data_IF_732408847699
#
_entry.id   IF_732408847699
#
_cell.length_a   1.000
_cell.length_b   1.000
_cell.length_c   1.000
_cell.angle_alpha   90.00
_cell.angle_beta   90.00
_cell.angle_gamma   90.00
#
_symmetry.space_group_name_H-M   'P 1'
#
loop_
_entity.id
_entity.type
_entity.pdbx_description
1 polymer ?
#
# COMPACT_ATOMS: atom_id res chain seq x y z
N UNK A 1 -12.27 -6.37 -20.16
CA UNK A 1 -11.01 -6.46 -19.21
C UNK A 1 -10.02 -5.49 -19.95
N UNK A 2 -9.35 -4.76 -18.83
CA UNK A 2 -8.00 -3.64 -19.31
C UNK A 2 -7.29 -4.51 -18.92
N UNK A 3 -6.27 -4.87 -20.16
CA UNK A 3 -4.69 -5.06 -19.39
C UNK A 3 -3.40 -4.36 -18.98
N UNK A 4 -2.58 -4.75 -18.76
CA UNK A 4 -1.51 -4.11 -18.48
C UNK A 4 -2.08 -2.89 -17.18
N UNK A 5 -2.82 -3.11 -16.31
CA UNK A 5 -3.52 -1.85 -15.97
C UNK A 5 -3.54 -2.56 -14.01
N UNK A 6 -3.44 -1.46 -13.17
CA UNK A 6 -3.02 -1.86 -11.55
C UNK A 6 -4.06 -1.11 -10.62
N UNK A 7 -4.76 -1.57 -10.08
CA UNK A 7 -5.52 -1.10 -9.55
C UNK A 7 -4.92 -0.41 -8.03
N UNK A 8 -4.60 0.96 -8.00
CA UNK A 8 -3.72 1.40 -7.65
C UNK A 8 -4.23 1.91 -6.02
N UNK A 9 -5.39 2.34 -5.82
CA UNK A 9 -5.82 2.61 -4.66
C UNK A 9 -8.26 2.61 -4.78
N UNK A 10 -8.27 2.33 -3.47
CA UNK A 10 -9.68 1.75 -3.25
C UNK A 10 -10.21 3.37 -2.56
N UNK A 11 -11.34 3.83 -2.76
CA UNK A 11 -12.02 4.87 -2.33
C UNK A 11 -13.21 4.80 -2.02
N UNK A 12 -14.10 5.97 -1.21
CA UNK A 12 -15.76 5.79 -0.62
C UNK A 12 -16.06 5.89 -1.82
N UNK A 13 -17.55 5.29 -1.78
CA UNK A 13 -18.73 5.11 -2.74
C UNK A 13 -17.85 4.02 -3.37
N UNK A 14 -17.22 2.99 -3.65
CA UNK A 14 -17.00 1.78 -4.40
C UNK A 14 -16.25 2.41 -5.71
N UNK A 15 -15.42 4.07 -5.31
CA UNK A 15 -14.52 4.34 -6.07
C UNK A 15 -13.11 3.34 -6.28
N UNK A 16 -12.76 3.43 -7.80
CA UNK A 16 -11.44 2.77 -8.01
C UNK A 16 -10.35 2.95 -8.45
N UNK A 17 -8.86 3.64 -8.44
CA UNK A 17 -8.13 4.40 -9.13
C UNK A 17 -7.73 3.27 -9.82
N UNK A 18 -7.42 2.96 -11.28
CA UNK A 18 -6.75 1.92 -11.96
C UNK A 18 -5.54 2.87 -12.93
N UNK A 19 -4.25 2.47 -12.78
CA UNK A 19 -3.28 3.11 -14.41
C UNK A 19 -3.02 2.19 -15.37
N UNK A 20 -3.82 2.42 -16.33
CA UNK A 20 -3.10 1.32 -17.57
C UNK A 20 -1.74 1.81 -18.02
N UNK A 21 -0.70 0.70 -17.97
CA UNK A 21 0.45 1.64 -19.15
C UNK A 21 0.01 1.03 -20.40
N UNK A 22 -0.37 2.42 -20.99
CA UNK A 22 -1.31 2.29 -22.57
C UNK A 22 -0.18 1.78 -23.62
N UNK A 23 1.09 2.63 -23.89
CA UNK A 23 2.01 2.36 -24.82
C UNK A 23 3.29 2.04 -24.51
N UNK A 24 3.86 1.69 -23.31
CA UNK A 24 4.65 1.77 -22.98
C UNK A 24 5.75 0.69 -23.56
N UNK A 25 4.50 -0.38 -23.81
CA UNK A 25 4.90 -1.57 -24.76
C UNK A 25 5.35 -1.15 -26.11
N UNK A 26 5.07 -0.48 -26.71
CA UNK A 26 5.14 -0.07 -28.35
C UNK A 26 6.31 0.62 -28.69
N UNK A 27 6.95 0.33 -29.51
CA UNK A 27 8.10 0.74 -29.45
C UNK A 27 8.43 1.61 -30.89
N UNK A 28 8.95 2.79 -30.60
CA UNK A 28 8.69 4.15 -31.31
C UNK A 28 7.71 4.61 -31.28
N UNK A 29 7.03 4.95 -30.25
CA UNK A 29 5.38 5.95 -30.15
C UNK A 29 6.07 7.35 -30.37
N UNK A 30 5.03 7.46 -31.17
CA UNK A 30 4.99 8.94 -31.57
C UNK A 30 5.32 9.95 -30.54
N UNK A 31 6.05 11.07 -30.62
CA UNK A 31 5.95 12.00 -28.82
C UNK A 31 5.18 12.11 -28.37
N UNK A 32 3.74 12.45 -29.15
CA UNK A 32 2.67 12.45 -28.35
C UNK A 32 1.32 11.31 -27.95
N UNK A 33 2.26 10.13 -27.88
CA UNK A 33 1.51 9.22 -27.54
C UNK A 33 1.00 8.58 -26.06
N UNK A 34 -0.01 8.60 -25.81
CA UNK A 34 -0.54 8.12 -24.29
C UNK A 34 0.22 7.27 -23.78
N UNK A 35 1.56 7.46 -22.83
CA UNK A 35 1.85 6.74 -22.14
C UNK A 35 1.14 5.77 -21.01
N UNK A 36 0.57 6.38 -20.33
CA UNK A 36 -0.23 6.07 -18.82
C UNK A 36 -1.84 6.55 -18.94
N UNK A 37 -2.88 6.07 -18.79
CA UNK A 37 -4.61 6.03 -18.46
C UNK A 37 -4.50 6.36 -17.11
N UNK A 38 -5.34 7.04 -16.71
CA UNK A 38 -5.60 7.03 -15.18
C UNK A 38 -7.61 6.39 -15.47
N UNK A 39 -7.94 5.66 -14.96
CA UNK A 39 -9.12 5.17 -15.07
C UNK A 39 -9.87 5.63 -13.55
N UNK A 40 -10.85 6.53 -13.57
CA UNK A 40 -11.67 6.17 -12.24
C UNK A 40 -13.16 4.96 -12.53
N UNK A 41 -12.76 3.88 -11.88
CA UNK A 41 -14.06 3.03 -11.76
C UNK A 41 -14.56 3.16 -10.73
N UNK A 42 -16.08 3.11 -10.49
CA UNK A 42 -17.38 3.01 -9.35
C UNK A 42 -17.84 1.79 -9.82
N UNK A 43 -17.73 0.68 -8.31
CA UNK A 43 -18.32 -0.21 -8.79
C UNK A 43 -19.33 -0.60 -7.88
N UNK A 44 -20.48 -1.18 -7.52
CA UNK A 44 -21.51 -1.59 -6.68
C UNK A 44 -21.03 -2.90 -6.10
N UNK A 45 -20.41 -3.78 -6.54
CA UNK A 45 -20.10 -4.52 -6.39
C UNK A 45 -18.18 -5.29 -6.62
N UNK A 46 -17.34 -5.80 -6.37
CA UNK A 46 -16.26 -5.77 -6.51
C UNK A 46 -15.40 -7.01 -5.89
N UNK A 47 -14.77 -7.27 -6.62
CA UNK A 47 -14.11 -9.07 -6.38
C UNK A 47 -12.59 -8.60 -6.35
N UNK A 48 -11.60 -8.79 -5.15
CA UNK A 48 -9.95 -8.77 -5.03
C UNK A 48 -9.64 -10.25 -4.89
N UNK A 49 -9.31 -10.61 -6.15
CA UNK A 49 -8.18 -11.79 -6.27
C UNK A 49 -6.73 -11.43 -6.58
N UNK A 50 -6.05 -10.65 -5.71
CA UNK A 50 -4.80 -9.83 -5.66
C UNK A 50 -3.95 -10.75 -5.24
N UNK A 51 -3.66 -12.10 -5.20
CA UNK A 51 -3.12 -13.27 -4.98
C UNK A 51 -2.41 -12.99 -3.30
N UNK A 52 -1.11 -13.40 -3.17
CA UNK A 52 -0.48 -13.09 -2.08
C UNK A 52 1.51 -13.06 -2.42
N UNK A 53 1.97 -12.54 -1.33
CA UNK A 53 3.25 -12.62 -2.01
C UNK A 53 4.38 -13.08 -1.36
N UNK A 54 5.50 -13.74 -1.40
CA UNK A 54 5.70 -14.71 -0.38
C UNK A 54 7.17 -13.71 0.51
N UNK A 55 6.90 -14.05 1.62
CA UNK A 55 8.18 -13.68 2.45
C UNK A 55 9.42 -14.39 2.59
N UNK A 56 10.32 -13.74 3.14
CA UNK A 56 11.95 -14.31 3.22
C UNK A 56 11.53 -14.38 4.92
N UNK A 57 12.74 -15.33 5.28
CA UNK A 57 13.12 -15.36 6.70
C UNK A 57 14.44 -14.40 6.65
N UNK A 58 14.77 -14.09 8.17
CA UNK A 58 15.73 -12.85 8.17
C UNK A 58 16.79 -13.92 8.91
N UNK A 59 17.88 -14.13 8.50
CA UNK A 59 19.15 -14.67 8.88
C UNK A 59 20.52 -13.99 8.86
N UNK A 60 21.62 -14.49 8.87
CA UNK A 60 22.97 -13.63 8.68
C UNK A 60 23.41 -13.04 7.19
N UNK A 61 24.03 -11.99 7.04
CA UNK A 61 24.16 -11.52 5.37
C UNK A 61 23.13 -12.27 4.55
N UNK A 62 21.94 -12.05 5.12
CA UNK A 62 20.99 -12.42 3.80
C UNK A 62 20.39 -11.58 2.47
N UNK A 63 21.05 -10.58 2.12
CA UNK A 63 21.49 -9.70 1.51
C UNK A 63 22.47 -9.23 0.32
N UNK A 64 23.23 -10.77 0.60
CA UNK A 64 23.74 -11.17 -0.82
C UNK A 64 22.95 -11.59 -1.99
N UNK A 65 24.59 -10.78 -3.05
CA UNK A 65 23.08 -11.46 -4.43
C UNK A 65 23.44 -12.92 -4.53
N UNK A 66 22.80 -13.32 -5.34
CA UNK A 66 22.09 -14.66 -5.12
C UNK A 66 21.40 -15.46 -4.07
N UNK A 67 20.82 -14.70 -3.24
CA UNK A 67 19.71 -14.84 -2.17
C UNK A 67 18.71 -13.80 -2.93
N UNK A 68 17.35 -15.29 -2.81
CA UNK A 68 16.09 -14.99 -3.76
C UNK A 68 14.81 -15.52 -2.98
N UNK A 69 13.83 -15.25 -3.28
CA UNK A 69 12.51 -15.71 -2.68
C UNK A 69 12.71 -16.97 -3.39
N UNK A 70 11.83 -18.40 -2.94
CA UNK A 70 12.28 -19.43 -3.82
C UNK A 70 11.27 -19.20 -4.31
N UNK A 71 9.73 -18.70 -4.71
CA UNK A 71 8.69 -18.43 -5.61
C UNK A 71 9.39 -17.81 -6.94
N UNK A 72 10.27 -16.93 -6.31
CA UNK A 72 10.85 -15.98 -7.45
C UNK A 72 12.17 -16.94 -8.41
N UNK A 73 13.05 -17.66 -7.84
CA UNK A 73 13.89 -18.48 -8.34
C UNK A 73 12.80 -19.65 -9.39
N UNK A 74 11.39 -20.26 -8.91
CA UNK A 74 10.31 -21.10 -9.78
C UNK A 74 10.10 -20.47 -10.72
N UNK A 75 9.64 -19.08 -10.46
CA UNK A 75 9.09 -18.23 -11.43
C UNK A 75 10.42 -18.21 -12.54
N UNK A 76 11.26 -18.06 -12.38
CA UNK A 76 12.51 -17.68 -13.37
C UNK A 76 12.78 -18.97 -14.79
N UNK A 77 12.55 -20.48 -13.49
CA UNK A 77 12.35 -21.28 -14.11
C UNK A 77 11.44 -21.89 -15.16
N UNK A 78 9.62 -21.72 -14.68
CA UNK A 78 8.54 -22.10 -15.32
C UNK A 78 8.38 -21.13 -15.54
N UNK A 79 8.51 -19.63 -16.35
CA UNK A 79 8.23 -18.70 -17.40
C UNK A 79 9.11 -18.65 -18.05
N UNK A 80 10.61 -18.54 -17.48
CA UNK A 80 11.32 -17.99 -18.52
C UNK A 80 12.49 -19.13 -19.04
N UNK A 81 12.59 -20.30 -18.74
CA UNK A 81 13.08 -21.32 -19.20
C UNK A 81 15.02 -21.15 -17.88
N UNK A 82 14.52 -20.34 -17.05
CA UNK A 82 16.18 -20.04 -16.66
C UNK A 82 16.22 -20.03 -15.36
N UNK A 83 17.70 -20.89 -14.60
CA UNK A 83 18.01 -21.68 -13.77
C UNK A 83 18.72 -19.68 -13.28
N UNK A 84 18.31 -19.51 -11.65
CA UNK A 84 19.10 -18.31 -11.13
C UNK A 84 19.93 -18.75 -10.44
N UNK A 85 20.61 -20.18 -10.48
CA UNK A 85 22.12 -20.53 -10.08
C UNK A 85 22.29 -21.78 -10.84
N UNK A 86 23.45 -22.38 -10.40
CA UNK A 86 24.09 -23.69 -11.33
C UNK A 86 23.89 -24.67 -10.30
N UNK A 87 24.04 -24.52 -8.62
CA UNK A 87 23.97 -25.02 -7.89
C UNK A 87 22.94 -24.59 -6.91
N UNK A 88 21.82 -24.78 -6.77
CA UNK A 88 21.04 -24.37 -6.28
C UNK A 88 20.51 -24.95 -4.81
N UNK A 89 20.40 -24.23 -3.45
CA UNK A 89 19.70 -24.57 -1.95
C UNK A 89 18.65 -24.07 -2.00
N UNK A 90 17.50 -24.69 -0.94
CA UNK A 90 16.02 -23.90 -1.02
C UNK A 90 16.30 -24.08 0.98
N UNK A 91 15.64 -22.98 1.07
CA UNK A 91 15.39 -22.87 2.77
C UNK A 91 13.79 -22.50 2.98
N UNK A 92 13.03 -23.24 3.68
CA UNK A 92 12.03 -23.15 3.71
C UNK A 92 11.57 -23.30 5.00
N UNK A 93 9.74 -22.79 5.66
CA UNK A 93 9.50 -23.27 7.16
C UNK A 93 8.11 -24.13 6.71
N UNK A 94 7.52 -24.31 5.40
CA UNK A 94 5.95 -24.52 4.64
C UNK A 94 6.25 -25.52 3.60
N UNK A 95 4.90 -26.08 2.98
CA UNK A 95 5.05 -27.36 2.19
C UNK A 95 5.59 -27.00 0.80
N UNK A 96 5.51 -25.32 0.35
CA UNK A 96 5.80 -24.82 -0.98
C UNK A 96 6.88 -24.65 -1.53
N UNK A 97 8.14 -24.47 -0.60
CA UNK A 97 9.27 -24.39 -0.74
C UNK A 97 9.77 -25.41 -1.15
N UNK A 98 9.35 -26.92 -1.17
CA UNK A 98 9.84 -28.24 -0.97
C UNK A 98 9.32 -28.04 -3.39
N UNK A 99 8.17 -27.87 -3.89
CA UNK A 99 8.13 -27.53 -4.87
C UNK A 99 8.97 -26.85 -5.50
N UNK A 100 9.35 -25.59 -5.30
CA UNK A 100 10.30 -25.22 -5.77
C UNK A 100 11.89 -26.22 -6.33
N UNK A 101 11.95 -26.92 -4.90
CA UNK A 101 13.21 -27.77 -5.39
C UNK A 101 13.14 -28.76 -6.37
N UNK A 102 11.95 -29.22 -6.08
CA UNK A 102 11.33 -30.51 -7.09
C UNK A 102 10.94 -29.56 -8.62
N UNK A 103 10.45 -28.64 -9.03
CA UNK A 103 10.34 -28.31 -10.29
C UNK A 103 12.11 -27.61 -10.74
N UNK A 104 12.67 -27.75 -9.99
CA UNK A 104 14.17 -27.48 -10.67
C UNK A 104 15.11 -28.73 -10.73
N UNK A 105 15.14 -29.63 -9.41
CA UNK A 105 15.47 -30.86 -10.02
C UNK A 105 14.71 -31.80 -11.02
N UNK A 106 13.75 -31.20 -11.29
CA UNK A 106 12.87 -32.01 -12.59
C UNK A 106 13.21 -30.70 -14.01
N UNK A 107 14.06 -29.97 -13.85
CA UNK A 107 14.20 -29.44 -14.82
C UNK A 107 15.84 -29.64 -15.08
N UNK A 108 16.51 -30.73 -14.59
CA UNK A 108 17.77 -30.44 -14.70
C UNK A 108 19.21 -30.42 -13.62
N UNK A 109 18.59 -29.16 -12.64
CA UNK A 109 19.48 -28.26 -12.00
C UNK A 109 19.75 -29.17 -10.60
N UNK A 110 20.98 -28.77 -10.29
CA UNK A 110 21.41 -28.91 -9.52
C UNK A 110 21.39 -28.40 -7.58
N UNK A 111 20.22 -29.33 -7.19
CA UNK A 111 19.99 -29.30 -5.71
C UNK A 111 21.04 -29.46 -5.11
N UNK A 112 21.78 -28.50 -4.18
CA UNK A 112 23.06 -28.45 -3.28
C UNK A 112 22.04 -28.79 -2.13
N UNK A 113 21.36 -28.84 -1.50
CA UNK A 113 20.46 -28.91 -0.25
C UNK A 113 19.02 -28.27 -0.22
N UNK A 114 17.92 -28.64 0.34
CA UNK A 114 16.70 -28.72 0.49
C UNK A 114 16.89 -28.69 2.25
N UNK A 115 16.12 -27.79 2.94
CA UNK A 115 17.09 -27.02 4.56
C UNK A 115 14.97 -26.60 4.81
N UNK A 116 14.45 -27.49 5.30
CA UNK A 116 13.32 -27.50 6.30
C UNK A 116 13.51 -26.95 8.05
N UNK A 117 13.35 -26.03 8.76
CA UNK A 117 13.26 -25.97 10.16
C UNK A 117 12.36 -26.70 10.68
N UNK A 118 11.59 -27.26 10.05
CA UNK A 118 10.21 -28.10 10.57
C UNK A 118 11.30 -29.47 10.83
N UNK A 119 11.09 -30.21 11.77
CA UNK A 119 11.86 -31.74 12.18
C UNK A 119 11.09 -32.64 11.63
N UNK A 120 9.98 -32.80 11.79
CA UNK A 120 8.35 -33.60 11.22
C UNK A 120 7.92 -32.96 9.51
N UNK A 121 8.31 -32.56 8.86
CA UNK A 121 8.42 -32.60 7.91
C UNK A 121 8.77 -33.90 6.84
N UNK A 122 7.36 -33.71 6.10
CA UNK A 122 7.16 -35.49 5.52
C UNK A 122 7.60 -35.53 3.60
N UNK A 123 8.46 -34.93 3.91
CA UNK A 123 9.38 -34.24 2.49
C UNK A 123 10.24 -35.43 2.27
N UNK A 124 10.07 -36.06 1.26
CA UNK A 124 10.61 -37.22 0.29
C UNK A 124 11.80 -36.49 -1.36
N UNK A 125 12.79 -36.59 -1.72
CA UNK A 125 13.27 -35.87 -2.77
C UNK A 125 14.85 -36.93 -3.04
N UNK A 126 15.11 -36.63 -4.28
CA UNK A 126 16.39 -37.49 -4.90
C UNK A 126 17.33 -36.53 -4.72
N UNK A 127 17.60 -36.05 -3.71
CA UNK A 127 18.86 -34.88 -2.91
C UNK A 127 18.67 -34.72 -1.72
N UNK A 128 20.12 -33.61 -1.13
CA UNK A 128 20.52 -33.76 0.29
C UNK A 128 19.16 -33.29 1.34
N UNK A 129 18.23 -33.36 1.78
CA UNK A 129 17.32 -32.70 2.50
C UNK A 129 17.45 -32.51 4.19
N UNK A 130 17.81 -31.68 5.11
CA UNK A 130 17.87 -31.07 6.48
C UNK A 130 16.79 -30.96 6.96
N UNK A 131 16.69 -31.41 7.90
CA UNK A 131 14.86 -31.49 8.84
C UNK A 131 15.69 -30.95 9.88
N UNK A 132 14.55 -29.97 10.91
CA UNK A 132 15.03 -29.22 11.85
C UNK A 132 16.32 -28.44 11.71
N UNK A 133 16.44 -27.80 10.44
CA UNK A 133 17.66 -27.46 9.96
C UNK A 133 17.69 -25.59 9.50
N UNK A 134 18.49 -25.21 10.12
CA UNK A 134 18.31 -23.65 10.03
C UNK A 134 19.35 -23.27 8.89
N UNK A 135 19.34 -21.87 8.34
CA UNK A 135 20.21 -21.30 7.48
C UNK A 135 20.54 -20.55 8.36
N UNK A 136 21.55 -19.69 9.11
CA UNK A 136 22.08 -19.05 10.30
C UNK A 136 22.95 -18.17 9.72
N UNK A 137 24.50 -18.42 8.38
CA UNK A 137 24.92 -17.23 8.06
C UNK A 137 25.03 -17.82 6.67
N UNK A 138 25.86 -16.62 5.55
CA UNK A 138 25.95 -17.03 4.18
C UNK A 138 27.47 -16.77 4.02
N UNK A 139 28.65 -17.06 2.57
CA UNK A 139 29.34 -16.25 2.84
C UNK A 139 29.42 -16.30 0.93
N UNK A 140 30.82 -15.91 0.97
CA UNK A 140 31.26 -15.35 -0.75
C UNK A 140 31.59 -13.84 -0.93
N UNK A 141 32.63 -13.80 -2.10
CA UNK A 141 33.16 -11.88 -1.99
C UNK A 141 32.78 -11.27 -2.82
N UNK A 142 31.80 -11.71 -4.10
CA UNK A 142 30.66 -11.04 -4.52
C UNK A 142 29.36 -11.42 -5.02
N UNK A 143 29.37 -12.37 -4.42
CA UNK A 143 27.92 -13.27 -4.51
C UNK A 143 28.17 -14.63 -3.94
N UNK A 144 27.10 -15.42 -3.53
CA UNK A 144 26.55 -16.23 -2.77
C UNK A 144 27.55 -17.35 -3.10
N UNK A 145 28.39 -17.95 -2.33
CA UNK A 145 29.56 -19.11 -2.86
C UNK A 145 28.68 -19.91 -1.54
N UNK A 146 28.25 -19.88 -0.88
CA UNK A 146 28.00 -20.90 0.60
C UNK A 146 27.06 -20.56 1.68
N UNK A 147 26.26 -21.64 2.07
CA UNK A 147 25.73 -21.33 3.22
C UNK A 147 26.53 -21.91 4.29
N UNK A 148 25.57 -21.03 5.77
CA UNK A 148 26.15 -22.13 6.80
C UNK A 148 24.87 -22.57 7.07
N UNK A 149 24.58 -24.10 7.68
CA UNK A 149 23.48 -24.25 8.14
C UNK A 149 23.86 -24.90 9.62
N UNK A 150 22.81 -25.02 10.24
CA UNK A 150 22.88 -25.84 12.05
C UNK A 150 21.39 -26.54 12.11
N UNK A 151 21.83 -27.84 12.35
CA UNK A 151 21.06 -28.87 13.25
C UNK A 151 21.01 -29.40 14.51
N UNK A 152 20.42 -30.05 14.94
CA UNK A 152 20.66 -31.13 16.30
C UNK A 152 22.03 -31.62 15.90
N UNK A 153 22.84 -32.10 15.05
CA UNK A 153 23.96 -32.78 14.46
C UNK A 153 25.36 -31.70 14.36
N UNK A 154 24.77 -30.52 14.43
CA UNK A 154 25.83 -29.26 14.36
C UNK A 154 25.98 -28.60 13.09
N UNK A 155 27.39 -27.83 12.95
CA UNK A 155 26.98 -26.67 11.88
C UNK A 155 28.00 -27.67 10.79
N UNK A 156 27.28 -26.53 9.78
CA UNK A 156 27.71 -26.90 8.40
C UNK A 156 28.10 -26.63 7.43
N UNK A 157 28.77 -26.21 6.32
CA UNK A 157 28.78 -25.31 5.08
C UNK A 157 28.90 -26.04 3.86
N UNK A 158 27.78 -26.21 3.17
CA UNK A 158 27.32 -26.48 2.03
C UNK A 158 27.51 -25.42 0.59
N UNK A 159 28.32 -25.68 -0.19
CA UNK A 159 28.44 -24.98 -1.25
C UNK A 159 27.39 -24.73 -1.99
N UNK A 160 27.18 -23.31 -2.83
CA UNK A 160 25.75 -23.20 -3.18
C UNK A 160 25.74 -21.56 -4.09
N UNK A 161 25.39 -21.64 -5.00
CA UNK A 161 25.52 -20.56 -5.68
C UNK A 161 24.28 -19.00 -5.72
N UNK A 162 23.11 -19.92 -5.50
CA UNK A 162 21.73 -19.25 -5.10
C UNK A 162 21.08 -20.26 -3.86
N UNK A 163 20.43 -19.41 -3.46
CA UNK A 163 19.59 -19.79 -2.14
C UNK A 163 18.25 -19.09 -2.08
N UNK A 164 17.37 -19.70 -2.73
CA UNK A 164 15.63 -19.86 -2.62
C UNK A 164 15.33 -19.83 -0.90
N UNK A 165 14.13 -18.08 -0.64
CA UNK A 165 14.25 -18.60 0.50
C UNK A 165 12.96 -18.51 0.93
N UNK A 166 12.05 -19.35 1.19
CA UNK A 166 10.24 -19.68 1.78
C UNK A 166 9.73 -19.57 2.98
N UNK A 167 9.58 -17.76 3.49
CA UNK A 167 9.41 -17.98 4.79
C UNK A 167 7.75 -18.28 5.07
N UNK A 168 6.90 -18.35 3.43
CA UNK A 168 5.27 -18.69 4.10
C UNK A 168 5.32 -17.34 2.53
N UNK A 169 3.85 -17.26 3.08
CA UNK A 169 2.98 -16.17 1.88
C UNK A 169 2.05 -15.45 2.60
N UNK A 170 2.16 -14.12 1.98
CA UNK A 170 1.17 -12.87 2.82
C UNK A 170 0.05 -12.62 1.55
N UNK A 171 -1.06 -13.15 2.53
CA UNK A 171 -2.17 -12.28 1.27
C UNK A 171 -2.54 -11.00 0.97
N UNK A 172 -2.01 -10.51 -0.46
CA UNK A 172 -2.24 -9.28 -0.63
C UNK A 172 -3.63 -8.49 -0.32
N UNK A 173 -3.71 -7.92 0.95
CA UNK A 173 -5.15 -7.77 1.20
C UNK A 173 -4.66 -5.88 1.69
N UNK A 174 -3.70 -5.34 0.74
CA UNK A 174 -3.31 -3.86 0.77
C UNK A 174 -4.88 -2.85 0.53
N UNK A 175 -5.60 -3.61 -0.53
CA UNK A 175 -6.74 -2.63 -0.92
C UNK A 175 -7.64 -2.59 -0.29
N UNK A 176 -7.87 -3.88 0.27
CA UNK A 176 -8.97 -3.99 1.14
C UNK A 176 -9.14 -2.76 2.62
N UNK A 177 -7.86 -3.00 2.99
CA UNK A 177 -7.70 -1.82 4.06
C UNK A 177 -7.60 0.01 3.46
N UNK A 178 -7.21 0.31 2.71
CA UNK A 178 -7.36 1.85 1.67
C UNK A 178 -8.77 2.22 2.70
N UNK A 179 -9.65 1.93 2.94
CA UNK A 179 -11.11 2.04 3.35
C UNK A 179 -10.99 1.94 5.38
N UNK A 180 -10.20 2.24 5.60
CA UNK A 180 -9.55 1.66 7.26
C UNK A 180 -10.07 0.03 7.80
N UNK A 181 -10.64 -0.69 6.39
CA UNK A 181 -10.46 -1.87 7.16
C UNK A 181 -8.84 -2.49 7.80
N UNK A 182 -9.63 -3.23 8.91
CA UNK A 182 -8.17 -3.99 9.70
C UNK A 182 -8.05 -5.36 9.17
N UNK A 183 -7.40 -5.76 8.72
CA UNK A 183 -6.84 -7.31 8.61
C UNK A 183 -7.04 -7.81 9.85
N UNK A 184 -7.32 -9.40 9.86
CA UNK A 184 -7.19 -10.13 11.40
C UNK A 184 -5.91 -11.11 10.96
N UNK A 185 -5.27 -11.23 12.04
CA UNK A 185 -3.97 -12.40 12.00
C UNK A 185 -4.74 -13.66 12.09
N UNK A 186 -4.20 -14.49 10.91
CA UNK A 186 -4.68 -16.09 10.95
C UNK A 186 -3.32 -16.73 11.71
N UNK A 187 -3.31 -17.48 12.19
CA UNK A 187 -2.30 -18.20 12.87
C UNK A 187 -2.22 -19.82 12.23
N UNK A 188 -3.15 -20.40 11.57
CA UNK A 188 -2.67 -21.50 11.01
C UNK A 188 -2.22 -21.79 9.60
N UNK A 189 -2.24 -20.15 9.23
CA UNK A 189 -1.49 -19.88 8.02
C UNK A 189 0.04 -18.75 8.15
N UNK A 190 -0.19 -18.20 9.64
CA UNK A 190 0.79 -17.51 10.15
C UNK A 190 0.78 -16.26 9.11
N UNK A 191 -0.12 -15.68 9.08
CA UNK A 191 -0.31 -14.44 8.13
C UNK A 191 -2.09 -13.98 8.21
N UNK A 192 -2.14 -12.17 7.82
CA UNK A 192 -2.62 -11.28 7.90
C UNK A 192 -3.92 -12.07 6.53
N UNK A 193 -5.53 -11.73 7.14
CA UNK A 193 -6.42 -11.56 6.01
C UNK A 193 -7.22 -10.55 6.51
N UNK A 194 -7.85 -10.36 5.20
CA UNK A 194 -9.27 -9.45 5.07
C UNK A 194 -10.30 -9.65 6.14
N UNK A 195 -10.64 -8.95 6.85
CA UNK A 195 -11.68 -9.21 7.94
C UNK A 195 -13.26 -9.22 7.06
N UNK A 196 -14.28 -10.19 6.87
CA UNK A 196 -14.71 -10.49 6.12
C UNK A 196 -15.85 -9.39 6.10
N UNK A 197 -16.40 -8.91 5.10
CA UNK A 197 -17.48 -7.66 4.79
C UNK A 197 -17.49 -6.16 5.42
N UNK A 198 -15.60 -6.02 5.66
CA UNK A 198 -15.30 -5.02 5.89
C UNK A 198 -15.32 -3.95 5.19
N UNK A 199 -15.63 -3.89 3.57
CA UNK A 199 -15.48 -2.75 2.68
C UNK A 199 -16.45 -3.75 1.80
N UNK A 200 -17.99 -2.40 2.47
CA UNK A 200 -18.82 -2.41 1.52
C UNK A 200 -19.00 -2.96 0.14
N UNK A 201 -19.66 -4.22 -0.45
CA UNK A 201 -19.59 -4.58 -1.78
C UNK A 201 -18.43 -5.27 -2.53
N UNK A 202 -17.49 -5.46 -1.38
CA UNK A 202 -16.09 -6.39 -2.09
C UNK A 202 -16.41 -7.54 -1.24
N UNK A 203 -15.43 -8.37 -2.00
CA UNK A 203 -15.48 -9.86 -2.23
C UNK A 203 -14.25 -10.20 -1.91
N UNK A 204 -13.17 -10.98 -0.91
CA UNK A 204 -11.68 -11.14 -1.23
C UNK A 204 -11.81 -12.58 -1.33
N UNK A 205 -11.11 -12.95 -2.48
CA UNK A 205 -10.58 -14.77 -3.01
C UNK A 205 -10.13 -15.36 -2.65
N UNK A 206 -9.44 -16.16 -3.23
CA UNK A 206 -8.22 -16.86 -3.40
C UNK A 206 -7.04 -16.45 -2.26
N UNK A 207 -5.60 -16.84 -2.54
CA UNK A 207 -4.64 -16.64 -1.88
C UNK A 207 -4.58 -15.40 -1.11
N UNK A 208 -5.31 -14.08 -1.74
CA UNK A 208 -5.74 -13.04 -1.30
C UNK A 208 -6.62 -13.15 0.29
N UNK A 209 -7.01 -13.98 0.15
CA UNK A 209 -7.89 -14.94 1.56
C UNK A 209 -7.60 -15.82 2.37
N UNK A 210 -6.21 -16.08 1.96
CA UNK A 210 -5.46 -17.11 3.03
C UNK A 210 -6.10 -18.67 2.15
N UNK A 211 -6.33 -19.01 0.94
CA UNK A 211 -6.53 -19.60 0.52
C UNK A 211 -5.03 -20.26 -0.27
N UNK A 212 -4.39 -21.03 -0.35
CA UNK A 212 -3.03 -21.40 -0.78
C UNK A 212 -2.59 -22.36 -1.59
N UNK A 213 -3.91 -23.07 -1.89
CA UNK A 213 -3.68 -24.69 -2.73
C UNK A 213 -4.78 -23.99 -3.81
N UNK A 214 -4.26 -24.15 -4.89
CA UNK A 214 -5.23 -23.93 -6.08
C UNK A 214 -6.77 -24.45 -6.01
N UNK A 215 -6.63 -25.45 -5.86
CA UNK A 215 -8.51 -26.56 -5.52
C UNK A 215 -9.08 -25.53 -4.82
N UNK A 216 -8.29 -25.23 -3.31
CA UNK A 216 -9.46 -23.86 -2.29
C UNK A 216 -9.72 -22.67 -3.04
N UNK A 217 -8.12 -22.05 -3.87
CA UNK A 217 -8.77 -20.76 -4.96
C UNK A 217 -10.16 -20.99 -5.59
N UNK A 218 -9.98 -22.06 -6.45
CA UNK A 218 -11.16 -22.21 -7.66
C UNK A 218 -12.48 -22.40 -6.51
N UNK A 219 -12.35 -23.03 -5.60
CA UNK A 219 -13.93 -23.21 -4.77
C UNK A 219 -13.96 -22.21 -4.03
N UNK A 220 -13.34 -21.20 -3.77
CA UNK A 220 -13.33 -20.12 -2.99
C UNK A 220 -14.39 -19.26 -4.03
N UNK A 221 -13.64 -18.91 -5.04
CA UNK A 221 -14.15 -17.48 -6.22
C UNK A 221 -15.51 -18.26 -6.82
N UNK A 222 -15.90 -19.87 -7.24
CA UNK A 222 -16.95 -19.79 -7.42
C UNK A 222 -18.15 -19.86 -6.15
N UNK A 223 -18.12 -19.69 -4.93
CA UNK A 223 -18.87 -19.50 -3.83
C UNK A 223 -19.36 -17.77 -3.85
N UNK A 224 -18.14 -17.42 -3.98
CA UNK A 224 -18.05 -15.80 -4.16
C UNK A 224 -18.89 -15.24 -4.97
N UNK A 225 -18.77 -15.39 -6.68
CA UNK A 225 -19.42 -15.37 -7.92
C UNK A 225 -20.38 -15.98 -7.88
N UNK A 226 -21.30 -17.29 -7.32
CA UNK A 226 -22.55 -17.82 -7.26
C UNK A 226 -23.10 -16.50 -6.12
N UNK A 227 -23.05 -16.26 -5.24
CA UNK A 227 -23.24 -15.44 -4.26
C UNK A 227 -23.69 -14.07 -4.88
N UNK A 228 -22.84 -13.42 -5.37
CA UNK A 228 -23.16 -12.37 -6.40
C UNK A 228 -24.03 -12.27 -7.29
N UNK A 229 -24.27 -13.47 -8.13
CA UNK A 229 -25.08 -13.50 -9.27
C UNK A 229 -26.17 -13.54 -8.28
N UNK A 230 -26.41 -14.78 -7.35
CA UNK A 230 -27.94 -15.07 -6.86
C UNK A 230 -28.28 -13.43 -6.30
N UNK A 231 -27.33 -12.98 -5.29
CA UNK A 231 -27.67 -11.36 -4.93
C UNK A 231 -28.46 -10.17 -6.02
N UNK A 232 -28.09 -10.58 -7.33
CA UNK A 232 -28.17 -9.56 -8.63
C UNK A 232 -29.45 -10.39 -9.21
N UNK A 233 -30.50 -11.37 -8.86
CA UNK A 233 -31.36 -12.43 -9.95
C UNK A 233 -30.69 -12.49 -11.04
N UNK A 234 -29.44 -13.50 -11.21
CA UNK A 234 -28.85 -13.81 -12.66
C UNK A 234 -28.56 -15.31 -12.33
N UNK A 235 -29.55 -16.06 -12.93
CA UNK A 235 -29.52 -17.55 -12.90
C UNK A 235 -28.31 -17.98 -13.99
N UNK A 236 -26.99 -18.85 -13.44
CA UNK A 236 -25.68 -19.07 -14.17
C UNK A 236 -26.25 -20.66 -14.21
N UNK A 237 -25.95 -21.50 -15.20
CA UNK A 237 -25.84 -22.77 -15.40
C UNK A 237 -24.45 -23.07 -14.71
N UNK A 238 -24.42 -24.10 -13.62
CA UNK A 238 -23.01 -24.72 -12.93
C UNK A 238 -22.58 -25.10 -13.62
N UNK A 239 -21.01 -25.03 -13.33
CA UNK A 239 -19.92 -25.19 -14.45
C UNK A 239 -18.97 -26.35 -13.48
N UNK A 240 -18.62 -27.32 -13.67
CA UNK A 240 -17.41 -27.95 -13.36
C UNK A 240 -16.30 -27.15 -12.90
N UNK A 241 -15.71 -27.39 -11.30
CA UNK A 241 -14.46 -26.88 -11.20
C UNK A 241 -13.11 -27.56 -12.12
N UNK A 242 -12.01 -26.80 -12.49
CA UNK A 242 -10.88 -27.80 -13.06
C UNK A 242 -10.17 -28.19 -11.52
N UNK A 243 -9.72 -29.54 -12.28
CA UNK A 243 -9.40 -30.31 -11.46
C UNK A 243 -7.64 -29.90 -10.97
N UNK A 244 -7.79 -29.42 -9.74
CA UNK A 244 -6.20 -29.30 -9.20
C UNK A 244 -6.04 -30.59 -8.40
N UNK A 245 -4.68 -31.10 -8.35
CA UNK A 245 -3.97 -31.88 -7.49
C UNK A 245 -2.81 -30.95 -6.59
N UNK A 246 -2.94 -30.41 -5.69
CA UNK A 246 -2.34 -29.46 -4.68
C UNK A 246 -2.43 -31.04 -3.26
N UNK A 247 -1.14 -30.41 -2.82
CA UNK A 247 -0.78 -30.97 -1.42
C UNK A 247 -1.05 -29.42 -0.37
N UNK A 248 -1.83 -30.42 0.67
CA UNK A 248 -2.17 -28.75 1.72
C UNK A 248 -0.65 -28.03 1.87
N UNK A 249 -1.31 -27.20 2.00
CA UNK A 249 -0.34 -25.77 2.83
C UNK A 249 -0.50 -26.02 4.18
N UNK A 250 1.04 -26.36 4.69
CA UNK A 250 1.41 -26.32 6.24
C UNK A 250 2.66 -25.40 6.63
N UNK A 251 2.52 -24.51 7.62
CA UNK A 251 3.66 -23.79 7.67
C UNK A 251 4.18 -23.74 9.08
N UNK A 252 5.09 -23.55 9.94
CA UNK A 252 5.70 -23.67 11.10
C UNK A 252 6.23 -22.19 11.09
N UNK A 253 5.55 -20.89 11.38
CA UNK A 253 6.63 -19.85 11.29
C UNK A 253 8.11 -19.78 11.85
N UNK A 254 9.17 -19.31 11.10
CA UNK A 254 10.02 -19.06 11.93
C UNK A 254 10.46 -17.46 11.04
N UNK A 255 10.71 -16.26 11.88
CA UNK A 255 10.58 -14.79 11.15
C UNK A 255 12.04 -14.54 11.15
N UNK A 256 13.22 -15.18 12.40
CA UNK A 256 14.51 -14.83 11.92
C UNK A 256 15.17 -15.99 12.21
N UNK A 257 16.39 -16.22 12.15
CA UNK A 257 17.75 -17.11 12.64
C UNK A 257 18.78 -16.31 13.44
N UNK A 258 18.81 -16.86 14.58
CA UNK A 258 19.60 -16.32 15.63
C UNK A 258 20.72 -16.35 15.31
N UNK A 259 21.60 -15.49 14.95
CA UNK A 259 23.50 -15.36 14.69
C UNK A 259 24.00 -14.12 15.19
N UNK A 260 25.41 -14.09 14.49
CA UNK A 260 26.21 -13.23 15.12
C UNK A 260 26.27 -11.62 13.80
N UNK A 261 25.42 -12.02 12.63
CA UNK A 261 25.53 -11.52 11.28
C UNK A 261 24.45 -10.41 11.70
N UNK A 262 24.41 -9.09 10.38
CA UNK A 262 23.32 -8.98 10.19
C UNK A 262 22.03 -9.57 9.49
N UNK A 263 21.13 -9.51 10.31
CA UNK A 263 19.60 -9.87 9.36
C UNK A 263 18.98 -8.94 8.99
N UNK A 264 18.95 -8.71 7.36
CA UNK A 264 17.93 -8.00 7.01
C UNK A 264 16.44 -8.16 7.04
N UNK A 265 15.85 -7.06 7.09
CA UNK A 265 14.45 -7.34 6.84
C UNK A 265 13.40 -6.16 5.69
N UNK A 266 14.37 -5.25 5.42
CA UNK A 266 13.62 -3.91 4.99
C UNK A 266 15.02 -3.69 3.79
N UNK A 267 15.56 -4.41 2.54
CA UNK A 267 16.14 -4.39 1.76
C UNK A 267 16.40 -2.91 1.31
N UNK A 268 15.39 -2.24 0.82
CA UNK A 268 14.88 -1.01 0.44
C UNK A 268 15.82 0.51 1.55
N UNK A 269 15.49 0.14 2.71
CA UNK A 269 15.60 0.98 3.71
C UNK A 269 16.75 0.42 4.63
N UNK A 270 17.40 -0.68 4.67
CA UNK A 270 18.92 -1.31 5.36
C UNK A 270 18.27 -1.61 6.83
N UNK A 271 16.91 -2.00 6.87
CA UNK A 271 16.31 -2.09 8.02
C UNK A 271 16.81 -3.83 8.70
N UNK A 272 17.67 -4.05 9.98
CA UNK A 272 17.74 -5.11 10.41
C UNK A 272 16.68 -5.53 12.08
N UNK A 273 17.25 -6.61 11.93
CA UNK A 273 16.28 -7.07 13.27
C UNK A 273 16.65 -6.55 14.18
N UNK A 274 18.24 -6.27 14.47
CA UNK A 274 18.35 -5.69 15.70
C UNK A 274 17.75 -3.96 16.35
N UNK A 275 17.46 -2.81 14.64
CA UNK A 275 16.80 -2.28 14.67
C UNK A 275 15.33 -2.30 15.24
N UNK A 276 14.73 -3.45 14.92
CA UNK A 276 13.57 -3.67 15.61
C UNK A 276 13.32 -3.75 17.05
N UNK A 277 14.57 -4.52 17.58
CA UNK A 277 14.81 -4.74 19.43
C UNK A 277 15.03 -3.27 19.85
N UNK A 278 15.54 -2.49 19.20
CA UNK A 278 16.32 -1.19 20.03
C UNK A 278 14.95 -0.60 19.55
N UNK A 279 14.33 -0.48 18.72
CA UNK A 279 12.93 0.57 18.53
C UNK A 279 12.10 -0.12 19.93
N UNK A 280 11.75 -1.14 20.34
CA UNK A 280 11.47 -1.50 21.67
C UNK A 280 11.88 -0.70 22.91
N UNK A 281 13.52 -1.20 22.82
CA UNK A 281 14.51 -0.91 24.12
C UNK A 281 14.62 0.98 24.07
N UNK A 282 13.91 1.68 23.16
CA UNK A 282 13.65 3.13 23.26
C UNK A 282 12.65 3.33 23.64
N UNK A 283 10.88 2.37 23.70
CA UNK A 283 9.72 2.57 24.33
C UNK A 283 8.93 2.97 22.70
N UNK A 284 9.91 2.32 21.60
CA UNK A 284 8.83 2.38 20.14
C UNK A 284 8.30 1.22 20.11
N UNK A 285 7.71 0.66 20.77
CA UNK A 285 6.77 -0.55 20.91
C UNK A 285 5.50 -0.63 19.93
N UNK A 286 4.57 0.44 19.74
CA UNK A 286 3.30 0.24 18.77
C UNK A 286 4.12 0.22 17.34
N UNK A 287 3.48 -0.47 16.54
CA UNK A 287 3.57 -1.09 15.17
C UNK A 287 3.94 0.49 14.41
N UNK A 288 3.27 1.49 14.25
CA UNK A 288 3.32 2.75 13.66
C UNK A 288 4.32 3.89 14.15
N UNK A 289 4.80 3.46 15.43
CA UNK A 289 6.13 4.04 16.01
C UNK A 289 7.16 3.81 15.50
N UNK A 290 7.44 2.28 15.75
CA UNK A 290 8.65 1.05 15.58
C UNK A 290 8.70 1.46 13.56
N UNK A 291 7.78 1.76 12.88
CA UNK A 291 7.75 2.35 11.78
C UNK A 291 8.43 3.15 11.58
N UNK A 292 7.76 4.21 11.76
CA UNK A 292 8.73 5.73 11.74
C UNK A 292 9.69 5.86 12.14
N UNK A 293 10.14 4.88 13.31
CA UNK A 293 11.55 5.33 13.96
C UNK A 293 12.70 4.55 13.05
N UNK A 294 12.44 3.37 12.57
CA UNK A 294 13.25 2.61 11.78
C UNK A 294 13.12 2.53 10.59
N UNK A 295 12.26 3.67 9.92
CA UNK A 295 11.53 3.72 8.30
C UNK A 295 11.31 2.62 7.43
N UNK A 296 10.91 1.01 8.65
CA UNK A 296 10.52 -0.13 7.94
C UNK A 296 9.13 0.07 6.92
N UNK A 297 9.38 -0.51 6.30
CA UNK A 297 8.17 -0.62 5.03
C UNK A 297 7.77 0.80 4.54
N UNK A 298 8.56 1.81 4.60
CA UNK A 298 8.40 3.29 4.06
C UNK A 298 8.93 3.09 2.81
N UNK A 299 9.69 2.58 2.20
CA UNK A 299 10.15 2.65 0.93
C UNK A 299 8.81 2.33 -0.19
N UNK A 300 9.24 2.56 -1.30
CA UNK A 300 8.15 1.97 -2.54
C UNK A 300 7.21 1.29 -2.26
N UNK A 301 8.31 -0.31 -2.01
CA UNK A 301 7.35 -1.66 -1.65
C UNK A 301 6.46 -1.75 -0.64
N UNK A 302 6.15 -0.43 0.68
CA UNK A 302 5.56 -0.03 1.04
C UNK A 302 5.33 -1.32 2.42
N UNK A 303 7.00 -2.08 2.54
CA UNK A 303 6.63 -3.00 3.38
C UNK A 303 6.56 -4.51 2.85
N UNK A 304 5.66 -4.84 1.47
CA UNK A 304 4.55 -5.99 1.16
C UNK A 304 5.55 -7.15 1.67
N UNK A 305 6.94 -7.25 1.51
CA UNK A 305 7.53 -8.29 1.80
C UNK A 305 8.21 -8.33 3.27
N UNK A 306 8.48 -7.27 3.90
CA UNK A 306 8.96 -7.02 5.24
C UNK A 306 8.45 -7.28 6.43
N UNK A 307 6.82 -6.86 5.91
CA UNK A 307 6.08 -5.95 7.03
C UNK A 307 5.59 -6.79 8.22
N UNK A 308 4.90 -8.38 7.46
CA UNK A 308 4.54 -9.22 8.55
C UNK A 308 6.13 -9.40 9.49
N UNK A 309 7.06 -10.02 8.76
CA UNK A 309 8.19 -10.68 9.88
C UNK A 309 8.68 -9.47 10.78
N UNK A 310 8.34 -8.19 10.49
CA UNK A 310 9.14 -7.11 11.37
C UNK A 310 7.99 -7.21 12.44
N UNK A 311 6.73 -7.10 12.35
CA UNK A 311 5.42 -7.21 12.79
C UNK A 311 5.77 -8.42 13.91
N UNK A 312 5.68 -9.46 13.89
CA UNK A 312 6.22 -10.57 14.57
C UNK A 312 7.29 -10.51 15.34
N UNK A 313 8.71 -10.03 15.22
CA UNK A 313 9.98 -9.42 15.76
C UNK A 313 9.44 -8.67 17.42
N UNK A 314 8.77 -7.17 16.43
CA UNK A 314 8.26 -6.54 17.36
C UNK A 314 7.30 -7.19 18.80
N UNK A 315 6.48 -7.69 18.45
CA UNK A 315 5.56 -8.30 19.29
C UNK A 315 6.64 -9.49 20.14
N UNK A 316 7.51 -10.21 19.53
CA UNK A 316 8.55 -10.69 20.56
C UNK A 316 9.22 -10.25 21.13
N UNK A 317 9.46 -8.66 20.91
CA UNK A 317 10.49 -7.63 21.62
C UNK A 317 9.64 -7.38 22.47
N UNK A 318 8.62 -7.10 22.57
CA UNK A 318 7.54 -6.36 23.02
C UNK A 318 6.51 -7.70 24.23
N UNK A 319 7.09 -8.57 24.35
CA UNK A 319 6.39 -9.67 25.30
C UNK A 319 5.06 -9.89 24.00
N UNK A 320 4.69 -9.26 23.51
CA UNK A 320 2.95 -9.31 23.01
C UNK A 320 2.29 -10.52 21.74
N UNK A 321 1.60 -10.29 21.92
CA UNK A 321 0.96 -11.41 20.36
C UNK A 321 1.08 -10.27 19.04
N UNK A 322 1.23 -11.94 18.05
CA UNK A 322 1.06 -10.58 16.75
C UNK A 322 -0.10 -10.01 16.36
N UNK A 323 -1.10 -10.41 16.93
CA UNK A 323 -2.66 -9.86 16.60
C UNK A 323 -2.86 -8.89 17.39
N UNK A 324 -2.36 -8.41 18.70
CA UNK A 324 -2.28 -7.45 19.46
C UNK A 324 -1.72 -6.25 19.10
N UNK A 325 -0.27 -6.59 18.26
CA UNK A 325 0.64 -5.76 18.06
C UNK A 325 -0.13 -5.35 16.74
N UNK A 326 -0.96 -6.27 16.05
CA UNK A 326 -1.44 -5.46 15.13
C UNK A 326 -0.67 -5.37 13.63
N UNK A 327 -1.12 -4.75 12.06
CA UNK A 327 -0.56 -4.09 11.23
C UNK A 327 -0.31 -2.50 11.03
N UNK A 328 0.38 -2.33 9.91
CA UNK A 328 0.35 -0.74 10.08
C UNK A 328 -0.39 -0.57 8.86
N UNK A 329 -1.01 0.98 9.06
CA UNK A 329 -2.08 1.24 8.23
C UNK A 329 -1.75 1.57 6.27
N UNK A 330 -2.48 0.65 5.80
CA UNK A 330 -2.10 1.02 4.11
C UNK A 330 -2.80 2.07 3.69
N UNK A 331 -2.34 2.96 3.03
CA UNK A 331 -2.74 3.96 1.87
C UNK A 331 -2.84 3.86 0.76
N UNK A 332 -3.61 4.37 -0.05
CA UNK A 332 -2.92 4.55 -1.37
C UNK A 332 -1.91 5.88 -1.49
N UNK A 333 -1.54 5.22 -2.71
CA UNK A 333 -1.34 3.91 -3.47
C UNK A 333 -0.48 2.64 -3.49
N UNK A 334 -1.58 1.72 -3.83
CA UNK A 334 -0.80 0.91 -3.86
C UNK A 334 0.95 -0.03 -4.04
N UNK A 335 0.71 0.85 -5.56
CA UNK A 335 1.77 0.97 -6.67
C UNK A 335 2.47 2.54 -6.52
N UNK A 336 3.36 2.67 -6.87
CA UNK A 336 3.90 4.23 -7.54
C UNK A 336 2.75 3.95 -8.86
N UNK A 337 2.73 5.56 -8.71
CA UNK A 337 2.15 6.21 -9.91
C UNK A 337 2.47 7.24 -10.70
N UNK A 338 2.87 7.27 -11.97
CA UNK A 338 3.70 8.60 -12.46
C UNK A 338 2.29 9.98 -12.04
N UNK A 339 3.39 11.42 -11.58
CA UNK A 339 2.49 12.39 -11.77
C UNK A 339 2.01 12.55 -12.93
N UNK A 340 2.50 12.57 -14.40
CA UNK A 340 1.98 12.44 -15.54
C UNK A 340 0.43 12.35 -15.54
N UNK A 341 0.22 10.49 -15.17
CA UNK A 341 -0.84 10.32 -15.42
C UNK A 341 -2.13 10.63 -14.48
N UNK A 342 -1.84 11.33 -13.08
CA UNK A 342 -1.94 11.90 -12.30
C UNK A 342 -2.54 13.56 -13.60
N UNK A 343 -1.82 13.96 -13.53
CA UNK A 343 -1.86 15.54 -14.40
C UNK A 343 -2.84 15.20 -15.65
N UNK A 344 -3.00 14.30 -15.95
CA UNK A 344 -3.62 14.12 -17.31
C UNK A 344 -2.97 14.61 -18.11
N UNK A 345 -3.83 15.69 -19.13
CA UNK A 345 -3.08 16.79 -20.02
C UNK A 345 -2.81 18.03 -19.80
N UNK A 346 -2.47 18.14 -18.99
CA UNK A 346 -1.97 19.10 -17.62
C UNK A 346 -0.20 18.91 -18.19
N UNK A 347 -0.47 20.45 -18.91
CA UNK A 347 1.44 20.71 -19.36
C UNK A 347 1.72 21.98 -18.64
N UNK A 348 2.52 22.19 -18.39
CA UNK A 348 3.34 23.08 -17.54
C UNK A 348 2.35 23.60 -16.53
N UNK A 349 1.92 25.54 -16.84
CA UNK A 349 0.82 25.51 -15.77
C UNK A 349 -0.84 25.03 -15.77
N UNK A 350 -0.76 24.26 -16.49
CA UNK A 350 -2.00 23.01 -16.17
C UNK A 350 -1.84 21.89 -15.16
N UNK A 351 -0.80 21.54 -14.62
CA UNK A 351 -0.12 20.89 -13.30
C UNK A 351 -0.51 21.74 -11.82
N UNK A 352 -0.06 23.31 -12.18
CA UNK A 352 -0.11 24.40 -11.25
C UNK A 352 -1.30 25.42 -11.65
N UNK A 353 -2.26 25.11 -11.62
CA UNK A 353 -3.40 26.07 -12.54
C UNK A 353 -3.44 27.92 -11.99
N UNK A 354 -3.25 28.61 -11.97
CA UNK A 354 -3.09 29.96 -11.73
C UNK A 354 -4.77 30.50 -11.83
N UNK A 355 -5.36 31.05 -11.05
CA UNK A 355 -6.69 31.74 -11.27
C UNK A 355 -6.64 33.11 -10.60
N UNK A 356 -6.98 33.65 -11.44
CA UNK A 356 -7.26 35.29 -11.50
C UNK A 356 -8.87 35.72 -11.19
N UNK A 357 -8.90 36.67 -10.39
CA UNK A 357 -10.29 37.54 -10.24
C UNK A 357 -10.20 38.48 -11.33
N UNK A 358 -11.33 38.21 -11.44
CA UNK A 358 -11.93 39.69 -12.77
C UNK A 358 -11.67 40.87 -12.39
N UNK A 359 -10.70 41.34 -11.16
CA UNK A 359 -10.31 42.85 -10.67
C UNK A 359 -8.73 42.91 -11.14
N UNK A 360 -8.42 41.49 -11.22
CA UNK A 360 -6.77 41.60 -11.46
C UNK A 360 -5.82 42.25 -11.94
N UNK A 361 -6.29 42.58 -13.37
CA UNK A 361 -5.71 43.87 -14.37
C UNK A 361 -5.51 45.35 -13.50
N UNK A 362 -6.78 45.18 -12.60
CA UNK A 362 -7.21 46.66 -12.28
C UNK A 362 -5.95 46.57 -10.97
N UNK A 363 -5.93 45.40 -9.99
CA UNK A 363 -4.57 45.32 -9.02
C UNK A 363 -3.12 45.46 -9.55
N UNK A 364 -3.50 44.70 -10.61
CA UNK A 364 -1.46 45.47 -11.19
C UNK A 364 -1.45 46.48 -11.42
N UNK A 365 -2.75 46.97 -12.13
CA UNK A 365 -2.20 48.52 -12.50
C UNK A 365 -1.98 49.47 -11.13
N UNK A 366 -2.74 49.15 -10.05
CA UNK A 366 -2.78 49.77 -9.32
C UNK A 366 -1.09 49.42 -7.89
N UNK A 367 -0.12 48.76 -8.59
CA UNK A 367 0.72 48.26 -8.40
C UNK A 367 0.57 47.22 -7.21
N UNK A 368 -0.64 46.63 -6.80
CA UNK A 368 -0.74 45.69 -5.85
C UNK A 368 0.15 44.84 -5.29
N UNK A 369 0.69 44.16 -4.28
CA UNK A 369 1.33 42.99 -4.19
C UNK A 369 0.28 42.12 -4.09
N UNK A 370 0.42 40.83 -5.72
CA UNK A 370 -0.45 39.23 -5.03
C UNK A 370 0.09 38.73 -4.60
N UNK A 371 -0.83 37.81 -3.61
CA UNK A 371 -0.47 36.35 -3.03
C UNK A 371 -1.62 35.33 -3.30
N UNK A 372 -0.97 34.15 -3.14
CA UNK A 372 -1.91 32.89 -3.18
C UNK A 372 -2.25 33.09 -2.20
N UNK A 373 -4.00 32.48 -2.95
CA UNK A 373 -4.86 31.44 -1.82
C UNK A 373 -5.32 30.51 -2.38
N UNK A 374 -4.92 29.31 -2.34
CA UNK A 374 -5.05 28.28 -3.18
C UNK A 374 -4.44 28.41 -4.22
N UNK A 375 -5.00 28.17 -5.46
CA UNK A 375 -5.15 28.19 -6.76
C UNK A 375 -5.34 29.98 -7.11
N UNK A 376 -5.77 30.82 -6.31
CA UNK A 376 -5.78 32.12 -6.71
C UNK A 376 -4.89 32.91 -6.35
N UNK A 377 -4.34 33.96 -7.08
CA UNK A 377 -3.95 35.30 -7.10
C UNK A 377 -4.60 36.14 -6.61
N UNK A 378 -4.70 37.07 -5.40
CA UNK A 378 -5.41 37.59 -4.79
C UNK A 378 -4.68 39.02 -4.43
N UNK A 379 -5.21 40.40 -4.62
CA UNK A 379 -4.21 41.60 -3.98
C UNK A 379 -4.46 41.23 -2.64
N UNK A 380 -3.11 41.87 -1.84
CA UNK A 380 -2.63 41.63 -0.47
C UNK A 380 -2.50 42.98 0.27
N UNK A 381 -2.26 44.10 -0.55
CA UNK A 381 -2.48 45.67 0.07
C UNK A 381 -2.50 46.63 -1.15
N UNK A 382 -3.25 47.71 -1.17
CA UNK A 382 -2.95 48.73 -2.64
C UNK A 382 -1.74 49.88 -1.95
N UNK A 383 -0.78 50.05 -2.55
CA UNK A 383 0.39 51.04 -2.21
C UNK A 383 -0.26 52.33 -2.36
N UNK A 384 0.14 53.07 -1.98
CA UNK A 384 0.22 54.34 -2.22
C UNK A 384 1.64 55.77 -2.08
N UNK A 385 1.96 56.38 -2.98
CA UNK A 385 3.10 56.87 -3.08
C UNK A 385 3.73 58.02 -1.76
N UNK A 386 4.51 57.19 -1.29
CA UNK A 386 4.85 57.53 0.18
C UNK A 386 4.67 56.94 1.46
N UNK A 387 4.25 55.02 1.21
CA UNK A 387 3.88 54.49 1.94
C UNK A 387 5.00 53.53 1.66
N UNK A 388 6.38 53.37 2.59
CA UNK A 388 7.58 52.69 2.44
C UNK A 388 7.50 50.90 2.71
N UNK A 389 6.15 50.44 3.64
CA UNK A 389 6.03 49.18 4.25
C UNK A 389 4.53 48.78 3.30
N UNK A 390 4.43 47.78 3.95
CA UNK A 390 2.85 46.64 3.64
C UNK A 390 2.23 47.47 4.72
N UNK A 391 2.64 47.25 5.84
CA UNK A 391 1.90 48.20 7.45
C UNK A 391 1.33 49.22 7.22
N UNK A 392 2.33 50.27 6.77
CA UNK A 392 1.55 51.69 6.61
C UNK A 392 0.42 51.86 5.62
N UNK A 393 0.26 50.75 4.29
CA UNK A 393 -1.00 50.58 3.05
C UNK A 393 -2.09 49.76 4.23
N UNK A 394 -1.83 48.98 4.78
CA UNK A 394 -2.79 48.16 5.68
C UNK A 394 -3.40 49.15 6.84
N UNK A 395 -2.91 49.87 7.59
CA UNK A 395 -3.28 50.77 8.79
C UNK A 395 -4.19 51.94 8.13
N UNK A 396 -3.88 52.17 6.70
CA UNK A 396 -4.23 53.31 5.77
C UNK A 396 -5.91 52.69 5.13
N UNK A 397 -5.55 51.76 4.99
CA UNK A 397 -6.92 51.14 4.55
C UNK A 397 -7.88 50.82 5.37
N UNK A 398 -7.16 49.95 6.28
CA UNK A 398 -8.35 49.84 7.90
C UNK A 398 -8.54 51.18 8.40
N UNK A 399 -8.40 51.66 8.31
CA UNK A 399 -8.84 53.60 9.05
C UNK A 399 -9.57 53.94 7.49
N UNK A 400 -9.36 53.87 6.42
CA UNK A 400 -10.11 54.09 5.64
C UNK A 400 -11.77 53.40 5.43
N UNK A 401 -11.53 52.23 5.83
CA UNK A 401 -13.23 51.38 6.23
C UNK A 401 -13.58 52.25 6.98
N UNK A 402 -12.90 52.06 8.47
CA UNK A 402 -13.70 53.07 9.65
C UNK A 402 -14.33 54.34 9.58
N UNK A 403 -13.63 54.94 8.84
CA UNK A 403 -14.02 56.16 8.75
C UNK A 403 -14.64 56.64 7.59
N UNK A 404 -14.75 55.47 6.79
CA UNK A 404 -15.70 55.52 5.10
C UNK A 404 -16.18 54.70 4.60
N UNK A 405 -15.97 53.73 3.75
CA UNK A 405 -16.39 52.49 2.78
C UNK A 405 -15.29 52.22 2.05
N UNK A 406 -14.92 50.68 1.91
CA UNK A 406 -14.56 50.11 1.77
C UNK A 406 -14.95 49.10 0.17
N UNK A 407 -14.39 48.61 -0.58
CA UNK A 407 -14.70 47.11 -1.21
C UNK A 407 -13.74 46.58 -1.01
N UNK A 408 -14.20 45.14 -1.11
CA UNK A 408 -13.23 43.77 -0.72
C UNK A 408 -13.65 42.81 -2.13
N UNK A 409 -13.26 42.59 -2.59
CA UNK A 409 -13.15 41.23 -3.97
C UNK A 409 -13.29 39.78 -2.99
N UNK A 410 -14.12 39.23 -3.04
CA UNK A 410 -13.87 37.85 -2.46
C UNK A 410 -14.34 36.72 -3.62
N UNK A 411 -14.13 36.99 -4.79
CA UNK A 411 -14.25 35.77 -5.88
C UNK A 411 -13.09 35.20 -5.56
N UNK A 412 -12.72 34.96 -4.72
CA UNK A 412 -11.47 33.72 -4.32
C UNK A 412 -12.18 32.88 -3.05
N UNK A 413 -13.26 33.52 -2.49
CA UNK A 413 -14.03 32.42 -1.78
C UNK A 413 -15.18 31.48 -2.15
N UNK A 414 -15.47 29.88 -1.52
CA UNK A 414 -16.56 29.16 -2.51
C UNK A 414 -18.23 30.35 -2.26
N UNK A 415 -18.34 29.87 -3.41
CA UNK A 415 -20.14 29.85 -3.35
C UNK A 415 -20.77 28.95 -3.47
N UNK A 416 -21.57 28.35 -3.04
CA UNK A 416 -22.60 27.03 -2.86
C UNK A 416 -24.05 27.60 -2.82
N UNK A 417 -24.69 27.22 -4.01
CA UNK A 417 -26.40 27.25 -3.99
C UNK A 417 -27.37 26.27 -3.69
N UNK A 418 -28.01 26.70 -2.67
CA UNK A 418 -28.88 25.43 -2.14
C UNK A 418 -30.49 26.19 -2.69
N UNK A 419 -30.82 25.08 -3.17
CA UNK A 419 -31.90 25.09 -3.59
C UNK A 419 -33.17 24.10 -3.50
N UNK A 420 -34.04 24.46 -2.76
CA UNK A 420 -35.18 23.09 -1.92
C UNK A 420 -36.09 23.61 -0.89
N UNK A 421 -37.15 22.94 -1.00
CA UNK A 421 -38.05 23.69 0.51
C UNK A 421 -37.17 23.39 1.60
N UNK A 422 -36.53 22.31 1.89
CA UNK A 422 -35.44 21.80 3.17
C UNK A 422 -34.36 22.08 3.56
N UNK A 423 -33.91 23.20 2.40
CA UNK A 423 -32.64 24.06 2.16
C UNK A 423 -32.17 24.51 3.76
N UNK A 424 -33.11 25.60 4.05
CA UNK A 424 -32.43 26.02 5.35
C UNK A 424 -32.62 24.77 7.00
N UNK A 425 -33.35 23.70 6.66
CA UNK A 425 -33.12 22.54 7.94
C UNK A 425 -32.06 22.00 7.80
N UNK A 426 -31.27 21.75 5.83
CA UNK A 426 -30.09 21.05 5.97
C UNK A 426 -28.91 22.22 6.25
N UNK A 427 -29.08 23.39 6.01
CA UNK A 427 -28.03 23.98 6.05
C UNK A 427 -28.08 23.96 8.11
N UNK A 428 -29.45 24.14 9.22
CA UNK A 428 -29.17 23.74 10.81
C UNK A 428 -28.75 22.37 11.04
N UNK A 429 -28.49 21.74 9.96
CA UNK A 429 -27.89 20.42 10.24
C UNK A 429 -26.69 20.66 10.13
N UNK A 430 -26.24 20.95 9.49
CA UNK A 430 -24.63 21.26 8.79
C UNK A 430 -23.54 22.17 9.33
N UNK A 431 -24.39 23.08 9.59
CA UNK A 431 -23.90 24.44 10.84
C UNK A 431 -24.20 24.32 12.37
N UNK A 432 -23.29 24.87 13.18
CA UNK A 432 -23.74 25.10 14.29
C UNK A 432 -24.55 26.03 14.61
N UNK A 433 -24.95 26.74 13.49
CA UNK A 433 -25.68 27.99 14.00
C UNK A 433 -27.72 27.87 13.16
N UNK A 434 -28.12 28.46 13.33
CA UNK A 434 -30.24 28.32 12.62
C UNK A 434 -29.79 29.15 11.56
N UNK A 435 -30.19 28.46 10.54
CA UNK A 435 -30.19 29.55 9.52
C UNK A 435 -32.07 28.71 9.23
N UNK A 436 -32.70 28.27 9.80
CA UNK A 436 -34.29 28.12 9.07
C UNK A 436 -34.70 29.46 9.88
N UNK A 437 -34.36 30.11 10.86
CA UNK A 437 -34.82 31.17 11.55
C UNK A 437 -34.06 32.34 10.78
N UNK A 438 -33.49 32.17 9.84
CA UNK A 438 -32.82 33.66 8.94
C UNK A 438 -33.65 34.51 8.00
N UNK A 439 -34.19 35.46 8.31
CA UNK A 439 -34.90 36.10 7.37
C UNK A 439 -34.29 36.72 6.20
N UNK A 440 -35.31 36.29 5.00
CA UNK A 440 -34.96 36.87 3.79
C UNK A 440 -34.14 38.21 3.41
N UNK A 441 -33.01 38.25 2.96
CA UNK A 441 -32.59 39.42 2.39
C UNK A 441 -31.53 39.23 3.84
N UNK A 442 -31.37 38.53 4.93
CA UNK A 442 -29.86 38.75 5.88
C UNK A 442 -29.22 37.89 5.98
N UNK A 443 -28.03 37.86 6.91
CA UNK A 443 -27.28 36.96 6.13
C UNK A 443 -26.37 36.68 7.94
N UNK A 444 -25.84 35.56 7.59
CA UNK A 444 -25.55 34.86 9.10
C UNK A 444 -23.99 34.26 8.99
N UNK A 445 -23.12 34.94 9.59
CA UNK A 445 -21.93 34.08 9.67
C UNK A 445 -22.22 32.61 10.35
N UNK A 446 -21.98 31.11 10.02
CA UNK A 446 -21.71 30.18 11.08
C UNK A 446 -20.35 29.12 10.33
N UNK A 447 -20.06 27.92 11.26
CA UNK A 447 -19.31 27.21 11.31
C UNK A 447 -19.98 25.95 10.67
N UNK A 448 -18.49 25.01 9.89
CA UNK A 448 -19.33 23.91 10.04
C UNK A 448 -18.46 22.89 10.67
N UNK A 449 -18.23 21.92 11.30
CA UNK A 449 -17.76 20.79 12.21
C UNK A 449 -17.81 19.90 11.54
N UNK A 450 -16.65 19.11 12.00
CA UNK A 450 -16.94 17.34 11.82
C UNK A 450 -17.66 16.92 13.19
N UNK A 451 -17.72 15.46 12.88
CA UNK A 451 -18.39 14.95 14.01
C UNK A 451 -17.62 14.96 15.15
N UNK A 452 -15.96 15.11 15.49
CA UNK A 452 -15.28 14.98 16.49
C UNK A 452 -15.01 16.85 17.02
N UNK A 453 -15.75 17.53 16.48
CA UNK A 453 -15.90 19.44 16.86
C UNK A 453 -14.86 20.01 16.16
N UNK A 454 -13.73 19.67 15.49
CA UNK A 454 -13.27 20.33 14.63
C UNK A 454 -13.61 21.23 13.37
N UNK A 455 -13.57 22.68 13.66
CA UNK A 455 -14.13 23.05 12.42
C UNK A 455 -13.27 22.51 11.40
N UNK A 456 -14.28 22.38 10.17
CA UNK A 456 -14.45 22.01 8.83
C UNK A 456 -14.32 22.93 7.86
N UNK A 457 -14.99 23.93 7.86
CA UNK A 457 -15.45 25.18 6.86
C UNK A 457 -15.89 26.47 7.67
N UNK A 458 -16.13 27.16 7.07
CA UNK A 458 -16.69 28.39 7.59
C UNK A 458 -16.95 29.04 6.72
N UNK A 459 -18.10 30.10 7.10
CA UNK A 459 -18.93 30.92 5.62
C UNK A 459 -20.07 31.55 6.44
N UNK A 460 -20.36 32.32 5.53
CA UNK A 460 -21.69 33.19 5.24
C UNK A 460 -23.05 32.78 4.34
N UNK A 461 -23.89 32.69 4.93
CA UNK A 461 -24.91 31.97 4.71
C UNK A 461 -26.81 33.50 3.92
N UNK A 462 -26.78 33.36 3.22
CA UNK A 462 -27.99 34.64 3.15
C UNK A 462 -29.60 33.95 2.65
#
# INVERSE_FOLDING_TARGET
MISRATVFGIYDQGTFGVLERHSHHVQNSENDAVLDRYHRIVASSSILASGSIERHIAFGNNDRPGIMMASAVRGYLNHYGVSAGKSVSIFGNNDDAFNTAYDLKNAGVEIAAYIDSRSDAGIQGDFPIFRGAEVYDTGGRLALEHICIRDEKGERRIQTDCLGVAGGWNPTIHLSCHTNSKPEWNSEIAAFTSKENSVPGMKVVGSANGHFTTSACFKSVLEVVNELLNSKGIKRKSKSLPKASDADYNISPIWAVEGNKRAWLDFQNDVTTKDIKQSVAENFSSVEHMKRYTTQGMATDQGKGSNVISIALLADASGESIESTGTTTFRPPYTPISIGAIGSSGRDKGFAPERFTTTHSTSIALAAPMIEAGLWYRPSYYPKIGETDWLQSCNREVLSVRRNVGICDVSTLGKIELHGKDAGKFLDFVYTNSFSSLAVGRVRYGLMLREDGFVMDDGTSA
#
